data_IF_873624353223
#
_entry.id   IF_873624353223
#
_cell.length_a   1.000
_cell.length_b   1.000
_cell.length_c   1.000
_cell.angle_alpha   90.00
_cell.angle_beta   90.00
_cell.angle_gamma   90.00
#
_symmetry.space_group_name_H-M   'P 1'
#
loop_
_entity.id
_entity.type
_entity.pdbx_description
1 polymer ?
#
# COMPACT_ATOMS: atom_id res chain seq x y z
N UNK A 1 20.06 7.56 -47.24
CA UNK A 1 20.27 8.37 -45.56
C UNK A 1 19.39 7.95 -44.65
N UNK A 2 18.79 7.16 -43.49
CA UNK A 2 17.76 7.25 -43.10
C UNK A 2 17.63 8.50 -42.60
N UNK A 3 16.31 8.74 -42.58
CA UNK A 3 15.57 10.31 -42.47
C UNK A 3 15.79 10.51 -41.08
N UNK A 4 16.55 11.70 -40.33
CA UNK A 4 16.28 12.20 -39.14
C UNK A 4 15.22 12.45 -38.00
N UNK A 5 13.96 12.28 -39.33
CA UNK A 5 12.96 12.42 -38.15
C UNK A 5 12.17 10.71 -37.65
N UNK A 6 12.96 9.78 -38.42
CA UNK A 6 12.30 8.39 -37.87
C UNK A 6 12.88 8.12 -37.11
N UNK A 7 14.30 8.30 -36.91
CA UNK A 7 15.17 7.76 -35.70
C UNK A 7 14.76 8.62 -34.41
N UNK A 8 13.98 9.83 -34.61
CA UNK A 8 13.70 10.57 -33.56
C UNK A 8 12.61 9.84 -32.57
N UNK A 9 11.99 9.61 -34.12
CA UNK A 9 10.35 9.08 -33.50
C UNK A 9 10.66 7.73 -33.14
N UNK A 10 11.82 6.65 -33.53
CA UNK A 10 12.07 5.72 -32.24
C UNK A 10 12.00 5.89 -31.11
N UNK A 11 13.50 6.95 -31.22
CA UNK A 11 13.90 7.08 -29.75
C UNK A 11 12.49 7.73 -28.86
N UNK A 12 11.14 8.47 -29.21
CA UNK A 12 10.86 8.61 -28.44
C UNK A 12 9.62 7.40 -28.23
N UNK A 13 9.49 6.73 -29.36
CA UNK A 13 8.60 5.48 -29.10
C UNK A 13 9.75 4.90 -27.25
N UNK A 14 10.85 4.52 -27.70
CA UNK A 14 11.40 3.82 -27.03
C UNK A 14 11.27 4.29 -25.59
N UNK A 15 11.31 5.74 -25.55
CA UNK A 15 11.07 6.36 -24.40
C UNK A 15 10.23 6.31 -23.63
N UNK A 16 9.02 6.20 -24.47
CA UNK A 16 7.41 5.88 -23.98
C UNK A 16 7.48 4.30 -23.48
N UNK A 17 8.27 3.45 -24.10
CA UNK A 17 8.02 1.63 -23.31
C UNK A 17 8.68 1.80 -22.26
N UNK A 18 9.80 2.23 -21.83
CA UNK A 18 10.31 2.26 -20.71
C UNK A 18 9.59 3.08 -19.28
N UNK A 19 8.61 4.25 -20.25
CA UNK A 19 8.04 4.82 -19.05
C UNK A 19 6.92 4.41 -18.51
N UNK A 20 6.47 3.33 -19.85
CA UNK A 20 5.07 2.82 -19.32
C UNK A 20 5.18 1.55 -18.86
N UNK A 21 7.01 0.96 -18.39
CA UNK A 21 7.24 0.03 -18.22
C UNK A 21 7.06 0.23 -16.49
N UNK A 22 7.83 1.32 -15.95
CA UNK A 22 8.13 2.01 -14.78
C UNK A 22 7.20 2.25 -14.01
N UNK A 23 5.86 2.66 -15.05
CA UNK A 23 4.44 3.28 -14.67
C UNK A 23 3.19 2.42 -13.78
N UNK A 24 3.98 0.46 -14.97
CA UNK A 24 3.59 -0.60 -14.23
C UNK A 24 4.11 -0.85 -13.00
N UNK A 25 5.09 -0.66 -12.63
CA UNK A 25 5.55 -1.30 -11.39
C UNK A 25 4.80 -0.28 -10.16
N UNK A 26 5.29 1.55 -10.90
CA UNK A 26 4.63 2.02 -9.66
C UNK A 26 3.17 1.63 -9.75
N UNK A 27 2.09 1.05 -10.28
CA UNK A 27 0.72 1.04 -10.15
C UNK A 27 0.98 -0.36 -9.03
N UNK A 28 1.91 -1.42 -9.37
CA UNK A 28 1.67 -2.51 -8.22
C UNK A 28 2.15 -2.19 -6.82
N UNK A 29 3.15 -1.62 -6.73
CA UNK A 29 3.49 -0.54 -5.73
C UNK A 29 2.07 -0.16 -5.11
N UNK A 30 1.79 0.80 -5.39
CA UNK A 30 0.52 1.20 -5.20
C UNK A 30 -0.64 0.54 -4.64
N UNK A 31 -0.83 -0.76 -4.88
CA UNK A 31 -2.12 -1.63 -5.15
C UNK A 31 -1.46 -2.56 -3.32
N UNK A 32 0.10 -2.59 -3.28
CA UNK A 32 0.52 -3.43 -2.39
C UNK A 32 0.10 -2.22 -0.76
N UNK A 33 0.37 -0.89 -1.38
CA UNK A 33 0.68 0.16 -0.24
C UNK A 33 -1.66 0.57 0.04
N UNK A 34 -1.87 0.35 -0.78
CA UNK A 34 -3.63 -0.25 -0.63
C UNK A 34 -4.09 -1.04 0.15
N UNK A 35 -3.48 -2.50 -0.14
CA UNK A 35 -3.65 -3.41 0.60
C UNK A 35 -3.42 -3.64 2.04
N UNK A 36 -2.15 -2.74 2.40
CA UNK A 36 -1.52 -2.55 3.71
C UNK A 36 -2.22 -1.65 4.51
N UNK A 37 -2.58 -0.68 3.80
CA UNK A 37 -4.10 0.26 4.47
C UNK A 37 -5.32 -0.43 5.15
N UNK A 38 -6.01 -1.26 4.21
CA UNK A 38 -7.22 -1.82 4.28
C UNK A 38 -6.42 -2.96 5.42
N UNK A 39 -5.48 -3.47 5.70
CA UNK A 39 -5.20 -3.92 6.89
C UNK A 39 -4.87 -3.59 8.25
N UNK A 40 -4.64 -2.04 8.28
CA UNK A 40 -4.02 -1.40 9.32
C UNK A 40 -5.45 -0.73 9.65
N UNK A 41 -6.06 -0.72 8.79
CA UNK A 41 -7.67 -0.12 9.20
C UNK A 41 -8.34 -1.20 9.86
N UNK A 42 -8.37 -2.40 9.22
CA UNK A 42 -8.87 -3.66 10.04
C UNK A 42 -8.12 -4.06 11.70
N UNK A 43 -7.03 -3.97 11.50
CA UNK A 43 -6.49 -3.83 12.57
C UNK A 43 -6.70 -3.03 13.97
N UNK A 44 -6.94 -1.23 13.47
CA UNK A 44 -7.10 -0.82 14.32
C UNK A 44 -9.09 -0.97 14.78
N UNK A 45 -10.06 -1.28 13.91
CA UNK A 45 -10.81 -1.58 14.05
C UNK A 45 -11.42 -2.96 15.08
N UNK A 46 -10.31 -3.77 14.57
CA UNK A 46 -10.17 -4.68 15.88
C UNK A 46 -10.00 -4.57 17.03
N UNK A 47 -9.10 -3.49 17.44
CA UNK A 47 -8.46 -3.26 18.57
C UNK A 47 -9.35 -2.41 19.37
N UNK A 48 -10.12 -1.46 18.50
CA UNK A 48 -11.69 -0.70 19.55
C UNK A 48 -12.28 -1.50 19.80
N UNK A 49 -13.29 -2.72 18.87
CA UNK A 49 -13.77 -3.75 19.05
C UNK A 49 -14.34 -4.78 19.83
N UNK A 50 -12.69 -4.99 20.39
CA UNK A 50 -12.50 -6.00 21.44
C UNK A 50 -12.63 -5.61 23.02
N UNK A 51 -13.83 -6.03 23.25
CA UNK A 51 -13.47 -6.03 24.99
C UNK A 51 -13.48 -7.06 26.04
N UNK A 52 -12.76 -6.84 26.89
CA UNK A 52 -12.49 -7.81 27.83
C UNK A 52 -13.43 -8.31 28.11
N UNK A 53 -13.60 -10.02 28.73
CA UNK A 53 -14.35 -10.26 29.40
C UNK A 53 -15.64 -11.09 28.41
N UNK A 54 -15.65 -10.43 27.04
CA UNK A 54 -16.03 -11.39 26.59
C UNK A 54 -15.86 -12.48 25.65
N UNK A 55 -17.20 -13.16 25.40
CA UNK A 55 -17.11 -14.97 24.90
C UNK A 55 -16.76 -14.90 23.19
N UNK A 56 -15.46 -15.12 22.87
CA UNK A 56 -15.02 -14.47 21.38
C UNK A 56 -14.41 -15.93 20.55
N UNK A 57 -14.63 -16.14 19.50
CA UNK A 57 -14.44 -17.13 18.74
C UNK A 57 -13.16 -16.80 18.13
N UNK A 58 -11.97 -17.66 18.24
CA UNK A 58 -10.89 -17.61 18.02
C UNK A 58 -10.32 -18.56 16.75
N UNK A 59 -10.02 -18.21 15.46
CA UNK A 59 -9.77 -18.70 14.54
C UNK A 59 -8.16 -19.03 14.60
N UNK A 60 -8.45 -20.69 14.55
CA UNK A 60 -6.93 -21.66 15.06
C UNK A 60 -6.22 -21.89 13.71
N UNK A 61 -7.26 -21.84 12.87
CA UNK A 61 -6.61 -22.66 11.26
C UNK A 61 -7.34 -23.32 10.57
N UNK A 62 -7.60 -23.18 9.13
CA UNK A 62 -8.11 -24.34 8.20
C UNK A 62 -9.80 -24.23 8.44
N UNK A 63 -10.64 -23.00 8.86
CA UNK A 63 -12.03 -23.29 9.17
C UNK A 63 -11.98 -23.55 10.72
N UNK A 64 -11.09 -23.91 11.35
CA UNK A 64 -11.55 -24.18 12.98
C UNK A 64 -11.58 -23.46 13.76
N UNK A 65 -12.48 -22.85 14.64
CA UNK A 65 -12.82 -22.03 15.63
C UNK A 65 -12.52 -22.46 16.91
N UNK A 66 -11.68 -21.62 18.21
CA UNK A 66 -11.84 -22.28 19.29
C UNK A 66 -12.60 -21.49 20.17
N UNK A 67 -13.83 -21.75 21.31
CA UNK A 67 -14.42 -20.68 21.86
C UNK A 67 -13.61 -20.45 22.95
N UNK A 68 -13.25 -18.76 23.19
CA UNK A 68 -12.24 -18.65 24.46
C UNK A 68 -12.71 -17.16 24.98
N UNK A 69 -12.45 -16.57 26.19
CA UNK A 69 -12.72 -15.21 26.60
C UNK A 69 -11.53 -14.80 26.53
N UNK A 70 -11.33 -13.18 26.26
CA UNK A 70 -10.12 -11.93 26.51
C UNK A 70 -10.20 -12.10 27.96
N UNK A 71 -9.16 -12.10 28.63
CA UNK A 71 -8.46 -12.26 29.63
C UNK A 71 -7.38 -11.07 29.82
N UNK A 72 -6.80 -10.29 29.39
CA UNK A 72 -6.03 -9.41 29.43
C UNK A 72 -5.82 -8.87 27.98
N UNK A 73 -6.61 -7.81 27.64
CA UNK A 73 -6.42 -6.69 26.69
C UNK A 73 -5.49 -5.91 26.14
N UNK A 74 -4.34 -6.80 26.23
CA UNK A 74 -2.87 -5.84 25.71
C UNK A 74 -2.38 -6.48 24.86
N UNK A 75 -1.96 -5.47 23.73
CA UNK A 75 -1.72 -5.95 22.38
C UNK A 75 -0.24 -6.16 22.12
N UNK A 76 0.26 -7.12 21.47
CA UNK A 76 1.37 -7.24 20.73
C UNK A 76 1.07 -6.45 19.41
N UNK A 77 2.14 -5.63 19.67
CA UNK A 77 2.08 -4.51 18.56
C UNK A 77 3.71 -4.59 17.74
N UNK A 78 4.20 -5.27 16.59
CA UNK A 78 5.23 -5.31 15.97
C UNK A 78 5.78 -3.98 16.09
N UNK A 79 7.57 -3.97 16.76
CA UNK A 79 8.30 -3.23 16.37
C UNK A 79 9.42 -3.22 15.67
N UNK A 80 9.19 -3.92 14.67
CA UNK A 80 10.28 -4.45 13.66
C UNK A 80 11.58 -5.31 14.74
N UNK A 81 12.40 -6.23 13.28
CA UNK A 81 13.18 -6.90 13.79
C UNK A 81 12.40 -8.38 14.16
N UNK A 82 11.38 -8.32 14.11
CA UNK A 82 10.92 -9.79 14.55
C UNK A 82 10.60 -8.92 16.27
N UNK A 83 10.86 -8.17 16.55
CA UNK A 83 10.12 -8.08 17.85
C UNK A 83 9.12 -7.26 18.44
N UNK A 84 8.00 -7.38 19.61
CA UNK A 84 6.74 -7.32 19.64
C UNK A 84 6.74 -6.26 20.94
N UNK A 85 5.92 -5.29 21.34
CA UNK A 85 5.93 -4.79 22.33
C UNK A 85 4.44 -4.84 22.65
N UNK A 86 4.35 -5.17 24.18
CA UNK A 86 2.93 -5.08 24.93
C UNK A 86 2.32 -3.49 25.26
N UNK A 87 1.05 -3.55 24.27
CA UNK A 87 0.97 -2.13 24.48
C UNK A 87 -0.71 -2.41 25.27
N UNK A 88 -1.07 -1.19 25.61
CA UNK A 88 -2.61 -0.54 25.84
C UNK A 88 -3.42 -0.83 25.21
N UNK A 89 -4.45 -0.83 24.67
CA UNK A 89 -5.57 -0.61 24.19
C UNK A 89 -5.16 0.77 23.26
N UNK A 90 -4.82 2.27 23.98
CA UNK A 90 -5.22 3.47 23.38
C UNK A 90 -3.97 3.51 23.07
N UNK A 91 -2.74 2.94 23.65
CA UNK A 91 -1.57 2.91 22.80
C UNK A 91 -1.28 2.47 21.64
N UNK A 92 -1.97 0.82 21.72
CA UNK A 92 -2.16 0.20 20.67
C UNK A 92 -2.63 1.01 19.11
N UNK A 93 -4.10 1.40 19.44
CA UNK A 93 -4.77 2.26 18.52
C UNK A 93 -4.05 3.64 18.08
N UNK A 94 -3.13 4.13 19.10
CA UNK A 94 -2.38 5.13 18.65
C UNK A 94 -1.44 5.00 17.42
N UNK A 95 -0.51 3.75 17.71
CA UNK A 95 0.48 3.16 17.49
C UNK A 95 0.11 2.98 15.53
N UNK A 96 -1.28 2.18 15.59
CA UNK A 96 -1.61 2.05 14.08
C UNK A 96 -2.36 3.16 13.36
N UNK A 97 -2.52 4.12 14.49
CA UNK A 97 -2.85 5.45 13.75
C UNK A 97 -2.16 6.08 13.29
N UNK A 98 -0.92 6.40 13.91
CA UNK A 98 0.42 6.78 13.30
C UNK A 98 0.90 5.79 11.93
N UNK A 99 0.72 4.47 11.91
CA UNK A 99 1.37 3.97 11.24
C UNK A 99 -0.13 4.14 9.90
N UNK A 100 -1.07 3.95 9.65
CA UNK A 100 -2.51 4.30 8.78
C UNK A 100 -1.63 5.45 8.04
N UNK A 101 -1.81 7.20 8.77
CA UNK A 101 -1.35 7.82 8.30
C UNK A 101 0.05 8.02 7.62
N UNK A 102 1.25 7.11 8.16
CA UNK A 102 2.58 7.48 7.48
C UNK A 102 2.22 6.32 5.47
N UNK A 103 1.48 5.31 5.79
CA UNK A 103 1.10 4.55 4.93
C UNK A 103 -0.05 5.91 3.86
N UNK A 104 -1.07 6.18 4.51
CA UNK A 104 -1.36 7.44 3.71
C UNK A 104 -1.02 8.47 2.53
N UNK A 105 0.19 8.97 3.39
CA UNK A 105 1.37 9.64 3.11
C UNK A 105 1.83 9.25 1.99
N UNK A 106 2.64 8.36 2.22
CA UNK A 106 3.07 6.83 1.33
C UNK A 106 2.17 6.85 -0.05
N UNK A 107 1.28 6.49 0.25
CA UNK A 107 -0.18 6.48 -1.00
C UNK A 107 -0.11 7.56 -1.65
N UNK A 108 -0.07 8.82 -1.17
CA UNK A 108 -0.39 9.96 -1.90
C UNK A 108 0.81 10.16 -2.82
N UNK A 109 2.12 10.19 -2.22
CA UNK A 109 3.15 10.43 -2.74
C UNK A 109 3.37 9.66 -4.44
N UNK A 110 3.14 8.36 -4.22
CA UNK A 110 3.26 6.96 -5.55
C UNK A 110 1.86 7.46 -6.06
N UNK A 111 0.96 7.76 -5.85
CA UNK A 111 -0.32 7.78 -6.83
C UNK A 111 0.18 9.42 -7.30
N UNK A 112 0.82 10.64 -6.69
CA UNK A 112 1.08 11.71 -7.59
C UNK A 112 2.31 11.30 -8.78
N UNK A 113 3.25 10.94 -8.17
CA UNK A 113 4.14 10.11 -8.93
C UNK A 113 3.74 9.01 -10.62
N UNK A 114 2.76 8.44 -10.08
CA UNK A 114 1.72 7.91 -11.02
C UNK A 114 1.34 8.48 -12.04
N UNK A 115 0.54 9.85 -11.63
CA UNK A 115 -0.36 10.83 -11.93
C UNK A 115 0.88 11.39 -13.28
N UNK A 116 1.63 12.02 -12.46
CA UNK A 116 2.51 12.43 -13.38
C UNK A 116 2.84 11.80 -14.50
N UNK A 117 3.60 10.49 -14.47
CA UNK A 117 4.51 9.75 -15.29
C UNK A 117 3.31 9.63 -16.57
N UNK A 118 2.12 9.30 -16.23
CA UNK A 118 1.07 8.86 -17.34
C UNK A 118 0.55 10.55 -17.78
N UNK A 119 0.86 11.71 -17.40
CA UNK A 119 1.10 12.68 -18.24
C UNK A 119 2.10 12.90 -19.27
N UNK A 120 3.28 12.45 -18.62
CA UNK A 120 4.76 12.36 -19.23
C UNK A 120 4.20 11.09 -20.40
N UNK A 121 3.81 10.31 -20.18
CA UNK A 121 4.02 9.23 -21.48
C UNK A 121 2.55 9.55 -22.31
N UNK A 122 1.61 10.13 -22.12
CA UNK A 122 0.62 10.70 -22.90
C UNK A 122 1.30 11.99 -23.81
N UNK A 123 1.85 12.65 -22.98
CA UNK A 123 3.03 13.94 -23.81
C UNK A 123 3.88 13.12 -25.15
N UNK A 124 4.29 12.02 -24.75
CA UNK A 124 5.75 11.85 -25.30
C UNK A 124 5.07 10.46 -26.58
N UNK A 125 3.95 10.19 -26.43
CA UNK A 125 2.80 9.00 -26.87
C UNK A 125 2.94 10.57 -28.48
N UNK A 126 1.73 11.21 -27.83
CA UNK A 126 1.39 12.59 -28.61
C UNK A 126 2.84 13.39 -29.93
N UNK A 127 3.65 12.97 -29.35
CA UNK A 127 5.12 14.35 -30.03
C UNK A 127 5.56 12.84 -30.91
N UNK A 128 5.59 11.24 -30.57
CA UNK A 128 6.32 10.22 -31.39
C UNK A 128 5.00 9.84 -32.47
N UNK A 129 4.01 9.95 -32.09
CA UNK A 129 2.24 10.11 -33.06
C UNK A 129 2.44 11.64 -33.90
N UNK A 130 3.48 12.38 -33.89
CA UNK A 130 3.12 13.92 -34.91
C UNK A 130 1.83 14.71 -34.36
N UNK A 131 1.39 14.20 -33.18
CA UNK A 131 0.40 15.00 -32.60
C UNK A 131 0.01 15.76 -31.37
#
# INVERSE_FOLDING_TARGET
MPDKHSKEQEALAYRASVLDQQLKQLRVELEKVMMVLVELEKARTSVKEMKEGEDMLFQVGSGVMARGKLVDAKYLVPAGGGYYVKMSKEEADKKIGESIDRTKDYYNKINAEVKNAEKSLISLMKQARGL
#
